data_IF_383735758630
#
_entry.id   IF_383735758630
#
_cell.length_a   1.000
_cell.length_b   1.000
_cell.length_c   1.000
_cell.angle_alpha   90.00
_cell.angle_beta   90.00
_cell.angle_gamma   90.00
#
_symmetry.space_group_name_H-M   'P 1'
#
loop_
_entity.id
_entity.type
_entity.pdbx_description
1 polymer ?
#
# COMPACT_ATOMS: atom_id res chain seq x y z
N UNK A 1 -34.13 -8.85 0.03
CA UNK A 1 -33.21 -10.28 0.56
C UNK A 1 -32.11 -9.51 1.14
N UNK A 2 -30.90 -9.74 2.10
CA UNK A 2 -30.26 -9.35 2.80
C UNK A 2 -29.07 -10.41 2.32
N UNK A 3 -27.82 -9.77 1.31
CA UNK A 3 -27.27 -10.60 1.22
C UNK A 3 -25.97 -10.73 2.33
N UNK A 4 -25.81 -11.93 2.55
CA UNK A 4 -24.78 -12.33 3.59
C UNK A 4 -23.46 -11.91 3.18
N UNK A 5 -23.09 -11.00 3.92
CA UNK A 5 -21.32 -10.67 4.13
C UNK A 5 -20.48 -11.15 4.42
N UNK A 6 -19.02 -11.35 4.03
CA UNK A 6 -18.51 -12.62 4.58
C UNK A 6 -16.86 -11.29 4.89
N UNK A 7 -16.60 -11.06 5.81
CA UNK A 7 -15.52 -10.16 5.96
C UNK A 7 -14.19 -10.99 6.00
N UNK A 8 -12.79 -10.63 4.82
CA UNK A 8 -11.89 -11.66 5.21
C UNK A 8 -10.66 -10.47 6.12
N UNK A 9 -10.11 -10.92 7.16
CA UNK A 9 -9.24 -10.26 7.50
C UNK A 9 -7.82 -10.77 7.29
N UNK A 10 -7.39 -10.00 6.03
CA UNK A 10 -5.46 -10.00 5.33
C UNK A 10 -4.67 -9.39 5.51
N UNK A 11 -3.70 -9.16 6.87
CA UNK A 11 -3.33 -8.26 7.11
C UNK A 11 -1.74 -8.24 6.09
N UNK A 12 -1.76 -9.66 5.23
CA UNK A 12 -0.74 -9.64 4.04
C UNK A 12 -0.93 -8.17 3.06
N UNK A 13 -2.05 -7.90 3.25
CA UNK A 13 -2.75 -6.88 1.99
C UNK A 13 -1.32 -6.25 1.36
N UNK A 14 -0.58 -5.45 2.28
CA UNK A 14 0.04 -4.29 1.83
C UNK A 14 1.34 -4.77 0.97
N UNK A 15 1.62 -6.37 1.35
CA UNK A 15 2.84 -6.96 0.61
C UNK A 15 2.17 -7.42 -0.76
N UNK A 16 1.19 -7.45 -0.81
CA UNK A 16 0.54 -8.58 -2.05
C UNK A 16 0.24 -7.41 -2.76
N UNK A 17 -0.08 -6.19 -2.52
CA UNK A 17 -0.03 -4.88 -3.59
C UNK A 17 1.09 -4.58 -3.88
N UNK A 18 1.93 -4.79 -2.83
CA UNK A 18 3.66 -3.98 -3.65
C UNK A 18 4.35 -4.81 -4.20
N UNK A 19 4.28 -5.88 -4.06
CA UNK A 19 4.77 -7.03 -4.94
C UNK A 19 3.89 -6.99 -6.43
N UNK A 20 2.53 -7.51 -6.21
CA UNK A 20 1.36 -7.08 -7.41
C UNK A 20 1.44 -8.34 -8.00
N UNK A 21 2.44 -9.57 -8.07
CA UNK A 21 2.48 -10.86 -8.56
C UNK A 21 1.04 -11.59 -7.47
N UNK A 22 0.37 -12.24 -8.62
CA UNK A 22 -1.03 -13.10 -8.47
C UNK A 22 -0.39 -14.35 -7.30
N UNK A 23 0.94 -14.92 -7.80
CA UNK A 23 1.53 -16.03 -7.22
C UNK A 23 2.62 -15.55 -6.18
N UNK A 24 2.33 -14.66 -5.70
CA UNK A 24 3.52 -13.68 -4.29
C UNK A 24 3.05 -14.48 -2.98
N UNK A 25 3.97 -15.53 -2.34
CA UNK A 25 3.12 -16.07 -1.07
C UNK A 25 3.63 -15.11 -0.21
N UNK A 26 2.99 -14.17 0.71
CA UNK A 26 3.13 -13.59 2.01
C UNK A 26 4.55 -14.25 3.11
N UNK A 27 5.05 -13.63 3.42
CA UNK A 27 6.08 -14.38 4.63
C UNK A 27 4.79 -14.80 5.82
N UNK A 28 5.26 -15.92 6.57
CA UNK A 28 4.56 -16.20 7.80
C UNK A 28 4.01 -15.31 8.57
N UNK A 29 5.15 -15.14 8.84
CA UNK A 29 5.00 -13.64 9.94
C UNK A 29 3.84 -12.89 9.53
N UNK A 30 3.71 -12.55 8.37
CA UNK A 30 2.80 -11.60 8.08
C UNK A 30 1.10 -11.91 7.82
N UNK A 31 1.02 -13.20 7.86
CA UNK A 31 0.18 -14.08 7.73
C UNK A 31 -0.56 -14.58 8.97
N UNK A 32 0.58 -14.75 10.58
CA UNK A 32 -0.10 -15.13 11.63
C UNK A 32 -1.08 -14.64 12.31
N UNK A 33 -1.48 -13.32 12.29
CA UNK A 33 -2.78 -12.68 12.66
C UNK A 33 -3.74 -13.09 11.93
N UNK A 34 -4.07 -13.96 10.61
CA UNK A 34 -5.15 -14.15 9.73
C UNK A 34 -5.85 -15.51 10.38
N UNK A 35 -4.63 -16.40 10.75
CA UNK A 35 -4.54 -17.92 11.21
C UNK A 35 -5.44 -17.88 12.67
N UNK A 36 -5.51 -16.79 13.21
CA UNK A 36 -6.47 -17.12 14.40
C UNK A 36 -7.90 -16.47 14.47
N UNK A 37 -8.05 -15.96 13.14
CA UNK A 37 -9.43 -15.17 13.28
C UNK A 37 -10.57 -15.66 12.26
N UNK A 38 -10.44 -16.47 10.90
CA UNK A 38 -11.27 -16.98 10.32
C UNK A 38 -11.34 -18.32 9.78
N UNK A 39 -12.18 -19.40 10.23
CA UNK A 39 -12.22 -20.44 8.81
C UNK A 39 -13.04 -20.29 7.92
N UNK A 40 -12.44 -19.66 7.38
CA UNK A 40 -13.34 -19.29 5.89
C UNK A 40 -13.27 -20.34 4.95
N UNK A 41 -12.98 -21.56 4.85
CA UNK A 41 -13.06 -22.68 4.37
C UNK A 41 -14.48 -23.17 4.59
N UNK A 42 -15.22 -23.19 6.11
CA UNK A 42 -16.16 -23.49 6.21
C UNK A 42 -17.06 -22.60 5.90
N UNK A 43 -17.18 -21.41 5.83
CA UNK A 43 -18.33 -20.47 5.32
C UNK A 43 -18.65 -20.93 4.09
N UNK A 44 -17.33 -21.08 3.26
CA UNK A 44 -17.47 -21.18 1.61
C UNK A 44 -17.80 -22.73 1.37
N UNK A 45 -17.88 -23.24 2.07
CA UNK A 45 -18.40 -24.88 1.62
C UNK A 45 -19.69 -24.95 2.08
N UNK A 46 -20.48 -24.16 2.79
CA UNK A 46 -22.18 -24.28 2.76
C UNK A 46 -22.90 -24.07 1.60
N UNK A 47 -23.44 -24.74 0.82
CA UNK A 47 -24.18 -24.77 -0.64
C UNK A 47 -25.43 -23.70 -0.12
N UNK A 48 -25.04 -22.79 -0.37
CA UNK A 48 -26.48 -21.26 0.02
C UNK A 48 -26.89 -20.80 -0.98
N UNK A 49 -27.92 -20.38 -1.45
CA UNK A 49 -28.33 -19.85 -2.48
C UNK A 49 -28.20 -18.83 -2.15
N UNK A 50 -27.73 -17.91 -1.42
CA UNK A 50 -28.10 -16.36 -1.15
C UNK A 50 -26.87 -15.82 -1.98
N UNK A 51 -26.50 -14.62 -2.29
CA UNK A 51 -25.47 -13.95 -2.77
C UNK A 51 -24.62 -13.54 -1.55
N UNK A 52 -23.53 -14.18 -1.59
CA UNK A 52 -22.62 -13.40 -0.75
C UNK A 52 -21.66 -12.46 -1.23
N UNK A 53 -21.71 -11.49 -0.26
CA UNK A 53 -20.55 -10.45 -0.66
C UNK A 53 -19.30 -10.72 -0.18
N UNK A 54 -18.52 -10.84 -0.55
CA UNK A 54 -16.82 -10.82 0.35
C UNK A 54 -16.48 -9.78 0.48
N UNK A 55 -15.67 -9.23 1.43
CA UNK A 55 -15.54 -7.93 2.10
C UNK A 55 -14.31 -7.68 2.83
N UNK A 56 -12.94 -8.14 1.84
CA UNK A 56 -11.86 -8.16 2.42
C UNK A 56 -11.26 -6.89 3.40
N UNK A 57 -10.04 -7.35 4.09
CA UNK A 57 -9.39 -5.61 4.46
C UNK A 57 -8.98 -5.23 3.38
N UNK A 58 -8.17 -5.95 2.02
CA UNK A 58 -8.13 -5.15 0.98
C UNK A 58 -7.99 -5.80 -0.03
N UNK A 59 -8.34 -5.78 -1.68
CA UNK A 59 -8.60 -6.48 -2.35
C UNK A 59 -6.98 -6.76 -3.22
N UNK A 60 -6.63 -7.87 -3.25
CA UNK A 60 -5.10 -8.17 -4.30
C UNK A 60 -4.96 -9.04 -5.36
N UNK A 61 -4.23 -9.14 -5.97
CA UNK A 61 -4.18 -10.42 -7.10
C UNK A 61 -3.91 -11.43 -6.64
N UNK A 62 -3.43 -11.70 -5.62
CA UNK A 62 -2.59 -13.55 -4.60
C UNK A 62 -4.35 -13.60 -3.89
N UNK A 63 -4.81 -12.61 -3.18
CA UNK A 63 -6.28 -12.80 -2.63
C UNK A 63 -6.99 -13.51 -3.85
N UNK A 64 -7.48 -12.62 -4.79
CA UNK A 64 -8.50 -13.15 -6.12
C UNK A 64 -8.08 -14.58 -6.19
N UNK A 65 -6.37 -15.09 -6.72
CA UNK A 65 -6.15 -16.27 -7.31
C UNK A 65 -6.58 -16.88 -6.29
N UNK A 66 -6.31 -16.77 -5.00
CA UNK A 66 -6.38 -17.84 -3.95
C UNK A 66 -7.91 -18.60 -3.47
N UNK A 67 -8.55 -17.16 -3.66
CA UNK A 67 -10.27 -17.44 -3.50
C UNK A 67 -10.92 -17.99 -4.51
N UNK A 68 -10.21 -18.03 -5.46
CA UNK A 68 -10.54 -18.69 -7.10
C UNK A 68 -9.89 -20.17 -6.58
N UNK A 69 -8.92 -20.68 -6.14
CA UNK A 69 -8.81 -21.53 -5.93
C UNK A 69 -9.43 -22.48 -4.83
N UNK A 70 -9.89 -21.59 -4.01
CA UNK A 70 -11.01 -22.12 -2.99
C UNK A 70 -12.66 -22.92 -3.67
N UNK A 71 -12.40 -22.05 -5.21
CA UNK A 71 -13.92 -22.45 -5.38
C UNK A 71 -14.67 -21.29 -5.84
N UNK A 72 -14.35 -20.21 -5.07
CA UNK A 72 -15.26 -18.98 -5.34
C UNK A 72 -15.24 -18.73 -7.41
N UNK A 73 -16.57 -18.84 -7.59
CA UNK A 73 -17.17 -18.22 -8.70
C UNK A 73 -15.78 -16.82 -9.14
N UNK A 74 -15.16 -16.62 -10.28
CA UNK A 74 -14.55 -15.41 -10.62
C UNK A 74 -15.28 -14.95 -11.00
N UNK A 75 -16.62 -14.40 -11.59
CA UNK A 75 -16.91 -13.91 -11.91
C UNK A 75 -18.08 -12.72 -10.67
N UNK A 76 -17.74 -13.57 -9.36
CA UNK A 76 -17.75 -12.55 -8.21
C UNK A 76 -16.48 -11.86 -7.68
N UNK A 77 -15.35 -12.08 -8.20
CA UNK A 77 -14.43 -11.27 -7.77
C UNK A 77 -14.08 -10.03 -8.36
N UNK A 78 -13.05 -9.08 -8.12
CA UNK A 78 -12.79 -8.06 -8.92
C UNK A 78 -11.87 -8.44 -10.26
N UNK A 79 -12.61 -7.77 -11.28
CA UNK A 79 -11.89 -7.61 -12.36
C UNK A 79 -10.27 -7.13 -12.17
N UNK A 80 -9.56 -7.22 -13.73
CA UNK A 80 -7.92 -7.32 -13.42
C UNK A 80 -7.69 -5.42 -13.39
N UNK A 81 -8.89 -4.59 -14.46
CA UNK A 81 -8.98 -3.06 -14.03
C UNK A 81 -9.34 -2.92 -12.70
N UNK A 82 -10.32 -3.39 -11.98
CA UNK A 82 -10.83 -3.00 -10.32
C UNK A 82 -9.68 -3.23 -9.87
N UNK A 83 -8.85 -4.24 -9.75
CA UNK A 83 -7.60 -4.68 -8.96
C UNK A 83 -6.55 -4.09 -9.21
N UNK A 84 -5.78 -3.11 -10.67
CA UNK A 84 -5.38 -2.01 -10.89
C UNK A 84 -5.50 -1.03 -10.83
N UNK A 85 -7.22 -0.56 -10.43
CA UNK A 85 -7.23 0.50 -10.06
C UNK A 85 -7.01 0.44 -8.47
N UNK A 86 -7.52 -0.19 -7.45
CA UNK A 86 -7.06 -0.50 -6.66
C UNK A 86 -5.32 0.05 -6.15
N UNK A 87 -4.52 -0.68 -6.84
CA UNK A 87 -2.85 -0.57 -7.10
C UNK A 87 -2.28 0.86 -7.31
N UNK A 88 -3.11 0.91 -7.89
CA UNK A 88 -2.30 2.66 -8.56
C UNK A 88 -2.72 3.70 -7.58
N UNK A 89 -4.08 3.76 -7.32
CA UNK A 89 -4.45 4.33 -6.34
C UNK A 89 -4.38 4.59 -4.51
N UNK A 90 -3.49 3.34 -4.46
CA UNK A 90 -3.34 3.07 -3.30
C UNK A 90 -1.32 3.32 -3.26
N UNK A 91 -1.02 3.80 -4.20
CA UNK A 91 0.17 4.41 -4.11
C UNK A 91 0.34 5.69 -3.60
N UNK A 92 1.59 5.97 -2.57
CA UNK A 92 2.01 7.66 -1.97
C UNK A 92 1.60 8.40 -3.14
N UNK A 93 1.92 8.44 -4.78
CA UNK A 93 1.98 9.51 -5.50
C UNK A 93 0.73 9.60 -5.96
N UNK A 94 -0.22 9.21 -5.76
CA UNK A 94 -1.66 9.59 -5.90
C UNK A 94 -2.54 10.26 -5.01
N UNK A 95 -2.21 10.17 -3.59
CA UNK A 95 -1.94 11.19 -2.50
C UNK A 95 -1.33 12.25 -2.50
N UNK A 96 -0.41 12.58 -3.50
CA UNK A 96 0.61 13.80 -3.40
C UNK A 96 0.41 14.54 -4.76
N UNK A 97 -0.67 13.78 -5.56
CA UNK A 97 -1.45 14.42 -6.82
C UNK A 97 -2.63 14.73 -5.85
N UNK A 98 -3.42 13.79 -5.49
CA UNK A 98 -4.32 15.10 -4.58
C UNK A 98 -4.26 16.01 -3.65
N UNK A 99 -3.43 15.79 -3.37
CA UNK A 99 -2.75 17.29 -2.15
C UNK A 99 -2.51 18.51 -3.30
N UNK A 100 -1.68 18.24 -4.28
CA UNK A 100 -1.44 19.29 -5.38
C UNK A 100 -2.46 19.85 -5.89
N UNK A 101 -3.69 19.10 -5.89
CA UNK A 101 -4.93 20.28 -6.00
C UNK A 101 -5.91 20.29 -5.51
N UNK A 102 -5.56 20.20 -3.68
CA UNK A 102 -6.21 20.84 -3.00
C UNK A 102 -6.00 21.94 -2.78
N UNK A 103 -7.38 23.03 -2.90
CA UNK A 103 -7.18 24.55 -2.82
C UNK A 103 -6.74 25.14 -1.69
N UNK A 104 -6.22 24.48 -0.65
CA UNK A 104 -5.94 24.69 0.89
C UNK A 104 -4.79 25.97 0.83
N UNK A 105 -5.23 27.20 0.91
CA UNK A 105 -4.34 28.13 0.67
C UNK A 105 -3.72 28.54 2.39
N UNK A 106 -4.04 27.87 3.17
CA UNK A 106 -3.73 28.24 4.25
C UNK A 106 -2.31 28.38 4.33
N UNK A 107 -1.74 29.29 5.20
CA UNK A 107 -0.23 29.48 5.42
C UNK A 107 0.48 28.55 6.52
N UNK A 108 -0.61 27.70 7.06
CA UNK A 108 -0.23 26.80 8.59
C UNK A 108 -0.23 25.49 7.79
N UNK A 109 -0.46 25.08 6.41
CA UNK A 109 -0.39 24.00 5.27
C UNK A 109 0.55 23.86 4.72
N UNK A 110 1.99 22.99 4.82
CA UNK A 110 3.11 22.85 3.72
C UNK A 110 2.50 22.67 2.55
N UNK A 111 2.66 23.35 1.56
CA UNK A 111 2.71 23.25 0.51
C UNK A 111 3.41 21.78 -0.06
N UNK A 112 3.55 21.61 -1.18
CA UNK A 112 3.70 20.38 -2.10
C UNK A 112 5.36 20.01 -2.22
N UNK A 113 5.87 21.73 -1.95
CA UNK A 113 7.64 21.61 -2.63
C UNK A 113 8.36 20.96 -1.43
N UNK A 114 8.08 20.76 -0.20
CA UNK A 114 8.80 19.81 0.73
C UNK A 114 9.05 18.31 -0.14
N UNK A 115 8.99 17.59 -1.36
CA UNK A 115 8.57 16.56 -1.70
C UNK A 115 9.09 16.40 -2.76
N UNK A 116 9.70 15.23 -3.26
CA UNK A 116 9.17 14.88 -4.77
C UNK A 116 9.18 13.23 -4.90
N UNK A 117 9.03 12.88 -6.27
CA UNK A 117 8.91 11.64 -6.98
C UNK A 117 9.90 11.59 -7.88
N UNK A 118 11.20 10.59 -6.76
CA UNK A 118 12.28 10.15 -7.58
C UNK A 118 11.98 9.38 -8.59
N UNK A 119 12.77 9.17 -9.44
CA UNK A 119 12.55 8.18 -10.68
C UNK A 119 14.21 7.55 -10.68
N UNK A 120 15.21 8.23 -10.13
CA UNK A 120 16.83 7.70 -10.18
C UNK A 120 16.63 8.37 -8.87
N UNK A 121 18.38 7.29 -8.38
CA UNK A 121 19.50 7.54 -7.04
C UNK A 121 19.54 8.73 -7.34
N UNK A 122 20.06 9.08 -8.08
CA UNK A 122 20.78 10.86 -8.27
C UNK A 122 19.84 11.97 -8.17
N UNK A 123 18.18 11.82 -8.68
CA UNK A 123 17.31 12.53 -8.08
C UNK A 123 17.28 12.48 -6.73
N UNK A 124 17.35 11.24 -5.79
CA UNK A 124 17.56 11.28 -4.12
C UNK A 124 18.59 11.96 -3.88
N UNK A 125 19.33 11.85 -4.22
CA UNK A 125 20.87 12.78 -3.92
C UNK A 125 20.95 13.93 -3.81
N UNK A 126 20.51 14.12 -4.87
CA UNK A 126 20.33 15.96 -5.26
C UNK A 126 19.30 16.65 -4.57
N UNK A 127 17.85 16.09 -3.76
CA UNK A 127 17.12 16.12 -3.24
C UNK A 127 17.80 16.38 -1.38
N UNK A 128 18.59 15.48 -0.96
CA UNK A 128 19.30 14.94 -0.05
C UNK A 128 20.35 16.20 0.42
N UNK A 129 21.19 16.72 -0.74
CA UNK A 129 22.45 17.78 -0.83
C UNK A 129 21.34 18.93 -0.49
N UNK A 130 20.48 19.03 -1.22
CA UNK A 130 19.47 20.30 -1.29
C UNK A 130 19.20 20.68 0.49
N UNK A 131 18.21 19.67 0.96
CA UNK A 131 17.68 19.36 2.34
C UNK A 131 18.24 19.13 3.38
N UNK A 132 19.74 18.72 3.18
CA UNK A 132 20.45 18.42 5.05
C UNK A 132 20.02 16.84 5.51
N UNK A 133 18.80 16.49 5.14
CA UNK A 133 18.11 15.26 5.52
C UNK A 133 16.75 15.05 4.50
N UNK A 134 16.51 13.75 4.89
CA UNK A 134 15.42 13.21 4.18
C UNK A 134 14.49 12.27 4.65
N UNK A 135 13.20 11.92 4.40
CA UNK A 135 13.03 10.57 4.11
C UNK A 135 12.32 10.09 3.11
N UNK A 136 12.72 8.99 3.20
CA UNK A 136 12.31 8.08 1.70
C UNK A 136 11.52 7.25 1.80
N UNK A 137 10.39 7.35 1.31
CA UNK A 137 9.54 6.19 1.14
C UNK A 137 9.10 5.56 -0.30
N UNK A 138 8.99 4.40 0.23
CA UNK A 138 8.57 2.97 -1.24
C UNK A 138 7.12 3.53 -1.55
N UNK A 139 6.71 3.63 -2.61
CA UNK A 139 5.42 3.62 -3.02
C UNK A 139 4.40 3.13 -2.40
N UNK A 140 4.45 1.80 -2.21
CA UNK A 140 3.60 0.65 -1.63
C UNK A 140 4.07 0.52 -0.65
N UNK A 141 3.65 0.59 0.53
CA UNK A 141 4.45 -0.71 1.81
C UNK A 141 3.15 -0.41 3.15
N UNK A 142 3.55 -1.01 3.97
CA UNK A 142 2.67 -0.85 5.62
C UNK A 142 3.64 -0.89 6.29
N UNK A 143 3.05 -0.52 7.85
CA UNK A 143 3.40 -0.75 9.23
C UNK A 143 4.80 -0.34 8.79
N UNK A 144 5.14 0.97 8.19
CA UNK A 144 6.55 1.47 8.18
C UNK A 144 7.36 0.89 7.86
N UNK A 145 7.29 -0.02 7.11
CA UNK A 145 8.56 -1.04 6.49
C UNK A 145 9.16 0.13 5.10
N UNK A 146 8.18 0.97 4.86
CA UNK A 146 8.85 0.97 3.52
C UNK A 146 9.44 2.54 3.66
N UNK A 147 10.10 3.13 4.89
CA UNK A 147 10.30 4.37 4.89
C UNK A 147 12.06 4.15 5.63
N UNK A 148 12.65 4.99 5.56
CA UNK A 148 14.16 5.23 5.60
C UNK A 148 14.59 6.64 5.79
N UNK A 149 15.31 7.16 7.11
CA UNK A 149 15.49 8.14 7.35
C UNK A 149 16.88 8.11 6.56
N UNK A 150 17.50 9.41 6.01
CA UNK A 150 18.74 9.85 5.89
C UNK A 150 19.20 11.35 6.01
N UNK A 151 20.12 11.01 6.06
CA UNK A 151 21.42 12.20 6.81
C UNK A 151 22.44 12.41 6.11
N UNK A 152 22.77 13.65 5.39
CA UNK A 152 23.58 14.41 4.47
C UNK A 152 23.92 13.33 3.38
N UNK A 153 23.64 12.32 3.47
CA UNK A 153 24.16 11.58 1.89
C UNK A 153 23.19 9.71 2.39
N UNK A 154 23.17 9.42 1.33
CA UNK A 154 23.07 8.08 1.44
C UNK A 154 24.16 7.17 1.59
N UNK A 155 23.88 5.91 2.68
CA UNK A 155 24.62 5.03 2.64
C UNK A 155 24.50 3.74 1.47
N UNK A 156 25.42 2.72 1.54
CA UNK A 156 25.48 1.87 0.51
C UNK A 156 23.88 1.08 0.60
N UNK A 157 23.81 0.85 2.35
CA UNK A 157 22.30 0.09 2.28
C UNK A 157 21.20 0.82 1.91
N UNK A 158 21.16 2.44 1.98
CA UNK A 158 20.34 3.38 1.76
C UNK A 158 19.68 2.89 0.24
N UNK A 159 21.21 3.61 -0.68
CA UNK A 159 21.19 3.26 -1.82
C UNK A 159 20.58 2.12 -2.91
N UNK A 160 20.94 1.29 -2.19
CA UNK A 160 21.12 -0.66 -2.60
C UNK A 160 19.44 -0.89 -2.31
N UNK A 161 18.79 0.01 -0.99
CA UNK A 161 16.92 0.14 -0.78
C UNK A 161 16.71 0.75 -1.96
N UNK A 162 16.82 1.73 -2.36
CA UNK A 162 16.53 2.75 -3.09
C UNK A 162 16.60 2.35 -4.49
N UNK A 163 17.12 1.93 -4.51
CA UNK A 163 17.69 0.84 -6.65
C UNK A 163 16.23 -0.33 -6.60
N UNK A 164 16.68 -1.21 -5.53
CA UNK A 164 15.60 -2.51 -5.31
C UNK A 164 14.14 -1.43 -5.42
N UNK A 165 13.98 -0.21 -4.64
CA UNK A 165 12.57 0.15 -4.53
C UNK A 165 12.19 0.81 -5.86
N UNK A 166 13.22 1.19 -6.70
CA UNK A 166 13.09 2.12 -8.50
C UNK A 166 12.64 0.63 -9.28
N UNK A 167 13.62 -0.28 -8.69
CA UNK A 167 13.44 -1.84 -9.78
C UNK A 167 11.88 -2.56 -9.53
N UNK A 168 11.37 -1.98 -8.35
CA UNK A 168 10.37 -2.77 -8.52
C UNK A 168 9.14 -2.17 -8.57
N UNK A 169 9.11 -0.81 -8.06
CA UNK A 169 7.90 0.29 -8.26
C UNK A 169 7.95 1.00 -8.94
N UNK A 170 9.18 1.72 -9.49
CA UNK A 170 9.37 2.56 -10.48
C UNK A 170 10.00 4.04 -9.79
N UNK A 171 9.53 4.57 -8.58
CA UNK A 171 9.67 5.38 -7.69
C UNK A 171 10.47 5.04 -6.43
N UNK A 172 10.44 6.43 -5.94
CA UNK A 172 10.94 6.52 -4.17
C UNK A 172 10.24 8.18 -3.99
N UNK A 173 9.43 8.08 -3.40
CA UNK A 173 9.03 9.62 -2.26
C UNK A 173 10.05 9.81 -1.50
N UNK A 174 10.45 11.03 -1.87
CA UNK A 174 11.26 11.77 -0.70
C UNK A 174 11.05 12.89 -0.38
N UNK A 175 11.12 12.81 1.22
CA UNK A 175 10.45 14.10 1.97
C UNK A 175 11.14 14.48 2.35
N UNK A 176 11.29 16.12 2.97
CA UNK A 176 11.97 16.75 3.94
C UNK A 176 11.64 15.72 5.06
N UNK A 177 12.90 16.16 6.24
CA UNK A 177 12.74 15.45 7.44
C UNK A 177 12.09 16.42 8.01
N UNK A 178 10.79 16.47 8.72
CA UNK A 178 10.34 17.36 9.74
C UNK A 178 10.36 16.59 11.43
N UNK A 179 10.96 17.72 12.35
CA UNK A 179 10.07 17.16 13.83
C UNK A 179 9.07 17.09 14.21
N UNK A 180 8.90 15.89 14.35
CA UNK A 180 7.27 15.99 14.75
C UNK A 180 6.72 15.89 15.81
N UNK A 181 6.09 17.41 16.34
CA UNK A 181 5.41 17.54 17.63
C UNK A 181 4.27 16.50 17.84
N UNK A 182 3.41 16.65 17.04
CA UNK A 182 2.11 15.99 17.60
C UNK A 182 1.54 15.11 16.07
N UNK A 183 1.47 13.43 16.63
CA UNK A 183 0.72 12.92 15.87
C UNK A 183 -0.90 12.95 15.72
N UNK A 184 -1.87 12.75 14.86
CA UNK A 184 -3.20 13.05 14.41
C UNK A 184 -3.25 12.11 13.48
N UNK A 185 -4.80 11.48 13.51
CA UNK A 185 -5.22 10.91 12.68
C UNK A 185 -6.53 10.77 12.48
N UNK A 186 -7.12 10.83 11.65
CA UNK A 186 -8.72 11.12 11.16
C UNK A 186 -9.36 9.78 10.30
N UNK A 187 -10.20 9.06 10.85
CA UNK A 187 -10.97 7.80 10.35
C UNK A 187 -12.14 8.57 9.58
N UNK A 188 -12.35 8.07 8.11
CA UNK A 188 -13.46 8.54 7.56
C UNK A 188 -14.25 7.36 7.49
N UNK A 189 -15.75 7.09 7.30
CA UNK A 189 -16.69 6.46 6.59
C UNK A 189 -17.45 6.57 5.23
N UNK A 190 -17.42 6.00 4.85
CA UNK A 190 -17.92 6.17 3.01
C UNK A 190 -18.77 5.47 2.65
#
# INVERSE_FOLDING_TARGET
MQSEQIYIFNPEHDLCIANGDENFVPPRSAMGFAEENIDLSEHLKRPNKQRRQIIPWGWNHSLKKRLANEGIDPATLPSEEELQFIRTHSRREFALDVHSRLSCRDSQVIGPDYRIVATSVSEIEDFISANDSAVLKSPLSGSGKGIRFVREKLSESDEGWCRRTLDKQGSVIVERRFEIMKECAMLFEC
#
